data_IF_339693524250
#
_entry.id   IF_339693524250
#
_cell.length_a   1.000
_cell.length_b   1.000
_cell.length_c   1.000
_cell.angle_alpha   90.00
_cell.angle_beta   90.00
_cell.angle_gamma   90.00
#
_symmetry.space_group_name_H-M   'P 1'
#
loop_
_entity.id
_entity.type
_entity.pdbx_description
1 polymer ?
#
# COMPACT_ATOMS: atom_id res chain seq x y z
N UNK A 1 -0.64 19.12 -10.88
CA UNK A 1 0.34 19.76 -10.31
C UNK A 1 1.13 18.87 -9.59
N UNK A 2 2.37 18.54 -9.58
CA UNK A 2 3.12 18.49 -8.01
C UNK A 2 3.01 19.06 -7.00
N UNK A 3 2.07 19.07 -6.39
CA UNK A 3 1.92 19.37 -5.15
C UNK A 3 2.84 19.57 -3.79
N UNK A 4 4.36 18.38 -4.51
CA UNK A 4 5.26 18.74 -3.09
C UNK A 4 6.31 19.65 -3.49
N UNK A 5 6.52 19.99 -4.89
CA UNK A 5 6.87 21.03 -5.61
C UNK A 5 6.17 22.13 -5.36
N UNK A 6 4.93 22.43 -5.28
CA UNK A 6 4.16 23.91 -4.77
C UNK A 6 3.28 24.01 -3.50
N UNK A 7 3.45 25.01 -2.58
CA UNK A 7 2.92 24.83 -1.69
C UNK A 7 2.22 25.24 -1.44
N UNK A 8 1.47 26.39 -2.60
CA UNK A 8 0.20 26.92 -3.20
C UNK A 8 -1.07 25.68 -3.72
N UNK A 9 -0.30 24.47 -4.37
CA UNK A 9 -1.36 23.31 -4.18
C UNK A 9 -1.69 22.84 -3.10
N UNK A 10 -1.75 22.84 -2.07
CA UNK A 10 -2.00 22.37 -0.76
C UNK A 10 -2.76 23.32 0.10
N UNK A 11 -2.99 24.66 -0.04
CA UNK A 11 -4.18 25.51 0.30
C UNK A 11 -5.48 25.22 -0.93
N UNK A 12 -5.12 25.12 -2.27
CA UNK A 12 -5.95 24.59 -3.13
C UNK A 12 -6.72 23.42 -3.06
N UNK A 13 -6.13 22.12 -2.65
CA UNK A 13 -6.76 21.32 -2.39
C UNK A 13 -7.86 21.19 -0.80
N UNK A 14 -7.23 21.91 -0.20
CA UNK A 14 -8.29 22.05 1.41
C UNK A 14 -9.39 22.99 1.09
N UNK A 15 -9.15 23.73 0.18
CA UNK A 15 -10.39 24.56 -0.18
C UNK A 15 -11.26 23.08 -0.98
N UNK A 16 -11.03 22.32 -1.58
CA UNK A 16 -11.58 21.24 -2.16
C UNK A 16 -12.10 20.35 -1.61
N UNK A 17 -11.68 19.91 0.17
CA UNK A 17 -11.97 19.21 0.90
C UNK A 17 -11.28 17.83 0.74
N UNK A 18 -9.99 18.24 -0.01
CA UNK A 18 -8.85 17.42 -0.50
C UNK A 18 -7.88 17.18 0.73
N UNK A 19 -7.75 16.62 1.74
CA UNK A 19 -6.56 16.72 3.06
C UNK A 19 -5.58 16.18 2.82
N UNK A 20 -5.62 15.28 1.48
CA UNK A 20 -3.52 14.49 1.29
C UNK A 20 -3.96 14.68 -0.48
N UNK A 21 -2.73 14.21 -0.50
CA UNK A 21 -2.21 13.70 -2.10
C UNK A 21 -1.88 12.38 -2.38
N UNK A 22 -1.86 11.53 -3.49
CA UNK A 22 -2.22 12.31 -4.58
C UNK A 22 -3.78 12.78 -5.18
N UNK A 23 -3.69 13.78 -5.48
CA UNK A 23 -5.40 14.23 -5.95
C UNK A 23 -5.51 14.82 -7.22
N UNK A 24 -6.35 14.56 -8.42
CA UNK A 24 -6.80 15.11 -9.38
C UNK A 24 -8.12 16.25 -9.43
N UNK A 25 -7.91 17.65 -9.79
CA UNK A 25 -8.59 18.63 -9.67
C UNK A 25 -8.84 19.34 -11.18
N UNK A 26 -10.20 19.60 -11.48
CA UNK A 26 -10.55 20.26 -12.63
C UNK A 26 -11.79 21.31 -12.15
N UNK A 27 -11.46 22.37 -12.04
CA UNK A 27 -12.31 23.48 -12.04
C UNK A 27 -12.41 23.25 -10.74
N UNK A 28 -13.41 23.37 -9.72
CA UNK A 28 -13.80 23.37 -8.83
C UNK A 28 -14.17 21.73 -7.85
N UNK A 29 -13.65 20.62 -8.46
CA UNK A 29 -13.88 19.48 -8.35
C UNK A 29 -12.73 18.60 -8.16
N UNK A 30 -12.59 17.86 -7.13
CA UNK A 30 -11.43 16.85 -7.47
C UNK A 30 -11.54 15.54 -6.78
N UNK A 31 -10.83 14.52 -7.21
CA UNK A 31 -10.62 13.10 -7.12
C UNK A 31 -9.54 12.77 -6.10
N UNK A 32 -9.36 12.27 -5.05
CA UNK A 32 -8.51 11.64 -4.10
C UNK A 32 -8.20 10.94 -4.33
N UNK A 33 -6.94 9.77 -3.98
CA UNK A 33 -6.57 8.62 -3.54
C UNK A 33 -6.64 8.09 -5.10
N UNK A 34 -6.37 6.50 -5.26
CA UNK A 34 -6.85 5.72 -6.08
C UNK A 34 -7.99 5.36 -6.60
N UNK A 35 -8.63 6.26 -7.00
CA UNK A 35 -10.13 6.25 -7.35
C UNK A 35 -10.41 6.54 -9.05
N UNK A 36 -10.37 5.50 -9.66
CA UNK A 36 -10.16 5.27 -10.89
C UNK A 36 -11.99 5.89 -11.47
N UNK A 37 -12.59 5.43 -11.22
CA UNK A 37 -13.95 6.05 -11.25
C UNK A 37 -14.52 7.32 -11.10
N UNK A 38 -14.22 7.81 -9.67
CA UNK A 38 -14.05 9.12 -9.49
C UNK A 38 -13.20 9.73 -10.55
N UNK A 39 -12.22 9.70 -11.15
CA UNK A 39 -11.32 9.69 -12.20
C UNK A 39 -11.88 10.21 -13.22
N UNK A 40 -12.49 8.89 -13.77
CA UNK A 40 -13.44 9.29 -14.71
C UNK A 40 -15.01 9.75 -14.63
N UNK A 41 -15.24 10.27 -13.92
CA UNK A 41 -16.27 11.05 -13.49
C UNK A 41 -15.74 12.43 -14.04
N UNK A 42 -15.00 13.01 -12.88
CA UNK A 42 -14.39 13.99 -13.13
C UNK A 42 -13.46 14.66 -14.40
N UNK A 43 -13.00 13.69 -15.42
CA UNK A 43 -12.91 13.97 -16.62
C UNK A 43 -13.92 14.14 -17.70
N UNK A 44 -15.34 13.45 -17.21
CA UNK A 44 -16.16 13.16 -18.05
C UNK A 44 -16.05 12.06 -19.22
N UNK A 45 -14.56 11.32 -18.99
CA UNK A 45 -15.07 9.59 -19.78
C UNK A 45 -15.77 8.53 -19.44
N UNK A 46 -15.74 8.07 -20.47
CA UNK A 46 -16.42 6.46 -19.91
C UNK A 46 -15.14 5.73 -19.37
N UNK A 47 -15.83 4.98 -18.24
CA UNK A 47 -15.11 4.17 -17.41
C UNK A 47 -15.68 2.90 -17.48
N UNK A 48 -15.19 1.93 -18.86
CA UNK A 48 -14.93 0.59 -18.21
C UNK A 48 -13.87 -0.20 -17.37
N UNK A 49 -14.75 -0.56 -16.32
CA UNK A 49 -13.91 -1.00 -15.22
C UNK A 49 -13.12 -2.05 -16.13
N UNK A 50 -11.51 -1.34 -15.68
CA UNK A 50 -10.27 -3.03 -16.22
C UNK A 50 -10.78 -4.10 -15.26
N UNK A 51 -10.63 -4.97 -15.92
CA UNK A 51 -10.33 -6.74 -15.33
C UNK A 51 -9.84 -6.95 -13.71
N UNK A 52 -10.69 -6.60 -12.36
CA UNK A 52 -9.46 -6.80 -11.47
C UNK A 52 -9.30 -8.46 -11.37
N UNK A 53 -8.22 -8.74 -10.65
CA UNK A 53 -8.41 -10.33 -10.34
C UNK A 53 -9.31 -10.16 -9.27
N UNK A 54 -9.66 -11.44 -9.34
CA UNK A 54 -10.76 -12.08 -8.43
C UNK A 54 -10.13 -11.68 -6.94
N UNK A 55 -11.00 -11.70 -5.54
CA UNK A 55 -10.24 -11.28 -4.71
C UNK A 55 -9.45 -12.61 -3.85
N UNK A 56 -9.57 -13.87 -3.84
CA UNK A 56 -9.11 -15.30 -3.85
C UNK A 56 -7.68 -15.11 -4.05
N UNK A 57 -7.43 -14.23 -5.60
CA UNK A 57 -6.26 -13.89 -6.30
C UNK A 57 -5.42 -13.11 -5.87
N UNK A 58 -6.03 -12.41 -5.60
CA UNK A 58 -5.30 -10.79 -5.00
C UNK A 58 -4.99 -11.10 -3.60
N UNK A 59 -5.69 -11.99 -2.66
CA UNK A 59 -5.42 -12.24 -1.15
C UNK A 59 -3.95 -13.36 -0.99
N UNK A 60 -4.07 -14.26 -2.09
CA UNK A 60 -2.66 -15.00 -2.33
C UNK A 60 -1.83 -14.69 -2.74
N UNK A 61 -1.57 -13.39 -3.58
CA UNK A 61 -0.20 -12.68 -3.95
C UNK A 61 -0.16 -11.65 -2.94
N UNK A 62 -0.77 -10.67 -2.19
CA UNK A 62 -0.61 -10.45 -1.16
C UNK A 62 -0.06 -11.29 0.15
N UNK A 63 -0.59 -12.76 0.24
CA UNK A 63 0.15 -13.51 0.96
C UNK A 63 2.04 -13.79 0.99
N UNK A 64 2.18 -14.00 -0.74
CA UNK A 64 3.57 -13.82 -1.09
C UNK A 64 4.40 -12.82 -1.26
N UNK A 65 3.41 -11.93 -1.79
CA UNK A 65 4.70 -10.36 -0.96
C UNK A 65 4.68 -10.14 0.36
N UNK A 66 3.69 -10.36 1.03
CA UNK A 66 4.20 -10.56 2.37
C UNK A 66 5.20 -10.74 3.22
N UNK A 67 5.16 -12.02 2.52
CA UNK A 67 6.10 -13.85 2.93
C UNK A 67 7.50 -13.16 2.39
N UNK A 68 7.64 -12.35 1.01
CA UNK A 68 8.88 -12.32 0.12
C UNK A 68 9.59 -11.15 1.19
N UNK A 69 8.53 -10.19 1.63
CA UNK A 69 9.01 -9.22 2.55
C UNK A 69 9.21 -9.60 4.02
N UNK A 70 8.83 -10.21 4.50
CA UNK A 70 9.51 -11.18 6.03
C UNK A 70 10.28 -11.76 5.63
N UNK A 71 10.70 -13.16 4.82
CA UNK A 71 12.12 -13.70 4.58
C UNK A 71 12.97 -12.46 4.19
N UNK A 72 12.87 -11.29 3.65
CA UNK A 72 14.09 -10.24 2.92
C UNK A 72 14.77 -9.71 4.92
N UNK A 73 13.51 -9.42 4.94
CA UNK A 73 14.14 -8.74 6.23
C UNK A 73 14.55 -8.87 7.43
N UNK A 74 14.18 -10.75 7.56
CA UNK A 74 15.86 -11.08 8.11
C UNK A 74 16.73 -11.27 7.73
N UNK A 75 17.10 -11.01 6.78
CA UNK A 75 18.48 -10.81 6.27
C UNK A 75 18.95 -9.35 6.47
N UNK A 76 18.33 -8.19 6.19
CA UNK A 76 19.05 -7.07 6.56
C UNK A 76 19.76 -6.01 7.23
N UNK A 77 20.81 -6.13 7.53
CA UNK A 77 21.77 -6.30 8.30
C UNK A 77 21.52 -4.10 9.29
N UNK A 78 21.60 -4.26 10.42
CA UNK A 78 21.00 -3.44 11.55
C UNK A 78 21.44 -2.32 10.92
N UNK A 79 22.97 -1.86 10.29
CA UNK A 79 23.44 -0.26 9.88
C UNK A 79 22.72 -0.16 8.70
N UNK A 80 22.15 -1.18 8.15
CA UNK A 80 20.83 -0.19 6.95
C UNK A 80 19.89 0.09 6.87
N UNK A 81 19.13 -0.39 8.27
CA UNK A 81 17.91 -0.06 9.07
C UNK A 81 17.41 1.39 9.07
N UNK A 82 18.45 2.24 9.18
CA UNK A 82 18.19 3.70 9.47
C UNK A 82 18.88 4.85 8.38
N UNK A 83 19.12 4.06 7.33
CA UNK A 83 19.63 4.34 5.57
C UNK A 83 18.30 4.45 5.35
N UNK A 84 18.42 6.24 4.26
CA UNK A 84 16.95 6.43 3.80
C UNK A 84 17.55 6.84 2.71
N UNK A 85 16.75 6.80 1.09
CA UNK A 85 16.98 6.69 -0.09
C UNK A 85 16.78 8.42 -0.61
N UNK A 86 17.53 9.10 -1.28
CA UNK A 86 17.46 10.77 -1.70
C UNK A 86 15.83 11.04 -1.73
N UNK A 87 15.31 9.87 -2.88
CA UNK A 87 13.87 9.98 -3.41
C UNK A 87 12.87 9.89 -2.58
N UNK A 88 12.79 10.01 -1.39
CA UNK A 88 11.87 9.29 -0.53
C UNK A 88 12.56 9.48 1.06
N UNK A 89 11.85 10.45 1.91
CA UNK A 89 12.35 10.31 3.39
C UNK A 89 11.26 9.22 4.21
N UNK A 90 12.09 8.68 4.30
CA UNK A 90 11.27 6.92 4.77
C UNK A 90 12.57 5.88 4.80
N UNK A 91 12.73 5.64 6.47
CA UNK A 91 13.76 4.35 6.63
C UNK A 91 13.45 3.19 6.17
N UNK A 92 14.80 2.50 5.61
CA UNK A 92 14.96 1.22 5.13
C UNK A 92 13.66 -0.06 6.21
N UNK A 93 14.08 0.40 7.34
CA UNK A 93 13.25 -0.14 8.39
C UNK A 93 11.70 0.35 8.31
N UNK A 94 11.27 1.21 8.54
CA UNK A 94 9.63 2.38 8.13
C UNK A 94 9.29 1.76 7.08
N UNK A 95 9.80 1.10 6.01
CA UNK A 95 9.54 1.00 4.59
C UNK A 95 8.95 -0.84 4.74
N UNK A 96 9.91 -1.81 5.21
CA UNK A 96 9.80 -3.18 5.51
C UNK A 96 8.61 -3.38 6.14
N UNK A 97 8.42 -2.23 7.60
CA UNK A 97 7.72 -2.49 8.38
C UNK A 97 5.93 -1.99 7.83
N UNK A 98 6.10 -1.22 6.76
CA UNK A 98 4.99 -0.41 6.62
C UNK A 98 4.32 -1.77 5.70
N UNK A 99 5.12 -2.12 4.77
CA UNK A 99 4.49 -3.20 3.93
C UNK A 99 3.35 -4.48 3.93
N UNK A 100 4.15 -4.82 5.92
CA UNK A 100 2.95 -5.46 6.59
C UNK A 100 1.87 -4.37 7.34
N UNK A 101 2.44 -3.33 7.80
CA UNK A 101 1.37 -2.29 8.65
C UNK A 101 -0.27 -1.85 7.43
N UNK A 102 0.56 -1.42 6.63
CA UNK A 102 -0.98 -1.49 5.18
C UNK A 102 -1.71 -2.34 5.43
N UNK A 103 -0.99 -3.51 5.11
CA UNK A 103 -1.71 -4.81 4.79
C UNK A 103 -2.80 -5.30 6.20
N UNK A 104 -2.57 -5.23 7.27
CA UNK A 104 -3.35 -5.17 8.26
C UNK A 104 -3.96 -4.09 8.71
N UNK A 105 -3.80 -2.75 8.10
CA UNK A 105 -4.67 -1.53 7.99
C UNK A 105 -6.05 -2.22 6.83
N UNK A 106 -5.78 -2.61 6.17
CA UNK A 106 -7.19 -3.65 5.00
C UNK A 106 -7.63 -4.25 6.01
N UNK A 107 -7.46 -5.45 6.92
CA UNK A 107 -8.51 -6.28 7.84
C UNK A 107 -8.77 -5.57 8.94
N UNK A 108 -7.61 -4.30 9.50
CA UNK A 108 -8.66 -3.73 10.42
C UNK A 108 -9.90 -2.46 10.17
N UNK A 109 -9.54 -2.45 8.69
CA UNK A 109 -10.50 -1.00 8.03
C UNK A 109 -11.79 -1.96 7.83
N UNK A 110 -11.95 -2.96 7.19
CA UNK A 110 -12.93 -4.02 7.07
C UNK A 110 -13.63 -4.32 8.27
N UNK A 111 -13.21 -4.87 9.31
CA UNK A 111 -13.75 -5.01 10.96
C UNK A 111 -14.82 -3.60 11.08
N UNK A 112 -13.52 -2.48 10.86
CA UNK A 112 -14.06 -1.18 11.78
C UNK A 112 -15.66 -0.80 11.15
N UNK A 113 -15.25 -1.14 9.52
CA UNK A 113 -16.61 -0.70 8.30
C UNK A 113 -15.47 0.86 8.40
N UNK A 114 -14.44 1.48 8.58
CA UNK A 114 -13.84 2.57 8.41
C UNK A 114 -11.99 2.22 8.21
N UNK A 115 -11.45 2.56 6.94
CA UNK A 115 -10.09 2.79 6.59
C UNK A 115 -9.30 4.54 6.91
N UNK A 116 -9.01 5.16 8.06
CA UNK A 116 -8.23 6.48 7.85
C UNK A 116 -6.86 6.15 7.59
N UNK A 117 -6.63 7.47 7.00
CA UNK A 117 -5.38 7.72 5.87
C UNK A 117 -4.09 7.50 7.01
N UNK A 118 -4.74 8.00 8.98
CA UNK A 118 -3.36 8.22 9.55
C UNK A 118 -2.59 7.32 9.46
N UNK A 119 -3.76 5.80 9.71
CA UNK A 119 -3.10 4.35 9.83
C UNK A 119 -1.85 4.15 8.60
N UNK A 120 -1.56 4.95 7.32
CA UNK A 120 -0.31 4.60 6.76
C UNK A 120 0.32 5.65 7.22
N UNK A 121 0.36 6.37 8.05
CA UNK A 121 1.55 7.08 8.30
C UNK A 121 2.19 6.18 9.70
N UNK A 122 1.41 5.15 10.21
CA UNK A 122 2.33 4.76 11.46
C UNK A 122 3.77 4.45 10.72
N UNK A 123 4.85 4.15 11.51
CA UNK A 123 6.15 3.94 12.09
C UNK A 123 6.59 3.32 12.61
N UNK A 124 7.33 1.88 12.12
CA UNK A 124 7.53 0.84 12.87
C UNK A 124 8.07 1.53 14.66
N UNK A 125 7.27 0.54 15.10
CA UNK A 125 7.62 1.19 17.04
C UNK A 125 8.94 1.14 17.24
N UNK A 126 9.50 1.32 18.34
CA UNK A 126 10.51 1.35 19.06
C UNK A 126 11.15 0.14 19.55
N UNK A 127 10.17 -0.73 19.90
CA UNK A 127 10.96 -2.41 20.04
C UNK A 127 10.69 -3.18 18.72
N UNK A 128 10.68 -2.76 17.49
CA UNK A 128 10.88 -3.20 16.19
C UNK A 128 11.96 -2.36 15.87
N UNK A 129 13.04 -2.87 16.17
CA UNK A 129 14.53 -2.14 16.11
C UNK A 129 15.57 -2.79 15.04
N UNK A 130 15.44 -4.44 14.88
CA UNK A 130 16.09 -5.12 13.70
C UNK A 130 14.96 -5.81 12.92
N UNK A 131 15.89 -6.21 11.99
CA UNK A 131 15.10 -6.66 10.86
C UNK A 131 14.40 -8.18 10.99
N UNK A 132 15.05 -9.01 12.35
CA UNK A 132 14.22 -10.11 13.15
C UNK A 132 12.96 -9.75 13.61
N UNK A 133 12.93 -8.53 14.24
CA UNK A 133 11.74 -7.81 14.96
C UNK A 133 10.84 -7.85 13.96
N UNK A 134 11.34 -7.13 12.73
CA UNK A 134 10.13 -7.07 11.93
C UNK A 134 9.52 -8.51 10.98
N UNK A 135 10.30 -9.15 11.17
CA UNK A 135 9.91 -10.04 10.14
C UNK A 135 9.35 -10.98 11.02
N UNK A 136 9.39 -10.63 12.34
CA UNK A 136 8.81 -11.43 13.72
C UNK A 136 6.78 -10.62 13.27
N UNK A 137 7.11 -9.41 13.27
CA UNK A 137 5.71 -8.92 13.13
C UNK A 137 5.59 -9.30 11.99
N UNK A 138 6.15 -9.03 11.13
CA UNK A 138 5.10 -9.59 9.32
C UNK A 138 4.38 -10.98 9.76
N UNK A 139 5.11 -11.99 10.51
CA UNK A 139 4.40 -13.27 10.60
C UNK A 139 2.95 -13.39 11.50
N UNK A 140 2.91 -12.30 12.42
CA UNK A 140 1.82 -12.34 12.84
C UNK A 140 0.72 -11.43 12.20
N UNK A 141 1.03 -10.38 11.60
CA UNK A 141 0.61 -9.86 10.83
C UNK A 141 -0.62 -10.77 9.34
N UNK A 142 0.64 -11.67 8.88
CA UNK A 142 0.01 -12.34 8.11
C UNK A 142 -0.79 -13.43 8.52
N UNK A 143 -0.30 -14.22 9.83
CA UNK A 143 -1.19 -14.73 10.72
C UNK A 143 -3.28 -14.14 10.79
N UNK A 144 -2.97 -12.93 11.00
CA UNK A 144 -4.05 -12.19 11.37
C UNK A 144 -4.61 -12.19 9.46
N UNK A 145 -4.27 -11.87 8.95
CA UNK A 145 -4.98 -11.87 7.27
C UNK A 145 -5.65 -13.24 6.93
N UNK A 146 -4.69 -14.01 6.97
CA UNK A 146 -4.88 -15.51 6.74
C UNK A 146 -6.58 -15.60 7.16
N UNK A 147 -6.04 -15.87 8.79
CA UNK A 147 -7.39 -15.77 9.42
C UNK A 147 -9.22 -15.00 9.21
N UNK A 148 -8.63 -13.75 8.70
CA UNK A 148 -9.53 -12.59 7.91
C UNK A 148 -10.22 -13.36 6.78
N UNK A 149 -9.34 -13.95 5.79
CA UNK A 149 -9.82 -14.49 4.20
C UNK A 149 -10.28 -15.75 4.40
N UNK A 150 -9.98 -16.40 5.75
CA UNK A 150 -10.50 -17.89 5.86
C UNK A 150 -11.96 -17.52 6.16
N UNK A 151 -12.54 -16.64 6.93
CA UNK A 151 -13.28 -16.52 7.49
C UNK A 151 -14.63 -15.16 6.66
N UNK A 152 -13.81 -14.91 5.51
CA UNK A 152 -14.52 -14.20 5.00
C UNK A 152 -15.54 -14.37 4.25
N UNK A 153 -16.45 -14.24 4.14
CA UNK A 153 -17.49 -14.79 3.03
C UNK A 153 -17.95 -14.14 1.61
N UNK A 154 -17.61 -13.93 0.47
CA UNK A 154 -18.00 -13.65 -0.55
C UNK A 154 -18.63 -11.62 -0.69
N UNK A 155 -19.86 -11.76 0.42
CA UNK A 155 -20.25 -10.29 0.60
C UNK A 155 -19.19 -9.35 1.54
N UNK A 156 -18.29 -9.81 1.91
CA UNK A 156 -16.93 -8.86 2.47
C UNK A 156 -16.55 -8.40 1.47
N UNK A 157 -16.35 -8.58 0.26
CA UNK A 157 -15.42 -8.21 -0.91
C UNK A 157 -16.28 -7.09 -1.43
N UNK A 158 -17.76 -7.38 -1.55
CA UNK A 158 -18.86 -6.36 -2.12
C UNK A 158 -18.89 -5.04 -0.89
N UNK A 159 -19.03 -5.68 0.38
CA UNK A 159 -19.44 -4.28 0.87
C UNK A 159 -18.43 -3.19 1.24
N UNK A 160 -18.92 -1.99 1.21
CA UNK A 160 -18.57 -0.95 1.41
C UNK A 160 -18.33 0.03 2.41
N UNK A 161 -17.00 0.55 2.48
CA UNK A 161 -16.37 1.10 4.02
C UNK A 161 -15.81 2.13 3.64
N UNK A 162 -16.13 3.37 5.01
CA UNK A 162 -15.42 4.59 4.70
C UNK A 162 -13.99 4.78 4.43
N UNK A 163 -13.53 5.26 3.74
CA UNK A 163 -12.29 5.58 3.51
C UNK A 163 -11.94 6.95 3.49
N UNK A 164 -10.51 7.11 3.76
CA UNK A 164 -10.12 7.97 3.44
C UNK A 164 -10.04 9.18 2.26
N UNK A 165 -9.88 8.42 1.08
CA UNK A 165 -9.93 9.29 -0.50
C UNK A 165 -11.53 8.63 -0.66
N UNK A 166 -12.46 8.12 -0.21
CA UNK A 166 -13.90 7.72 -0.65
C UNK A 166 -14.32 6.68 -0.04
N UNK A 167 -15.36 6.32 -0.26
CA UNK A 167 -15.99 4.86 -0.21
C UNK A 167 -15.51 3.75 -0.78
N UNK A 168 -15.22 2.70 -0.23
CA UNK A 168 -14.66 1.97 -1.25
C UNK A 168 -15.26 0.29 -0.53
N UNK A 169 -15.49 -0.86 -1.64
CA UNK A 169 -15.55 -1.58 -1.88
C UNK A 169 -14.76 -2.36 -1.22
N UNK A 170 -14.74 -3.61 -0.49
CA UNK A 170 -13.36 -4.54 -0.06
C UNK A 170 -12.74 -5.29 -1.02
N UNK A 171 -13.09 -5.60 -2.61
CA UNK A 171 -12.48 -5.87 -3.39
C UNK A 171 -12.01 -4.71 -3.70
N UNK A 172 -12.80 -3.63 -4.34
CA UNK A 172 -11.38 -2.15 -4.23
C UNK A 172 -10.14 -1.80 -3.68
N UNK A 173 -10.02 -1.92 -1.83
CA UNK A 173 -9.30 -1.69 -1.13
C UNK A 173 -8.64 -2.97 -1.05
N UNK A 174 -8.99 -4.24 -1.58
CA UNK A 174 -7.75 -5.45 -1.24
C UNK A 174 -7.12 -5.47 -2.42
N UNK A 175 -7.92 -5.06 -3.79
CA UNK A 175 -6.42 -4.40 -5.44
C UNK A 175 -5.58 -3.75 -4.97
N UNK A 176 -6.25 -2.49 -4.04
CA UNK A 176 -5.15 -1.60 -4.03
C UNK A 176 -4.04 -1.58 -2.79
N UNK A 177 -4.49 -2.65 -1.68
CA UNK A 177 -3.80 -2.78 -0.87
C UNK A 177 -2.58 -3.97 -1.46
N UNK A 178 -2.93 -4.93 -2.60
CA UNK A 178 -2.23 -6.06 -2.65
C UNK A 178 -0.99 -5.32 -3.80
N UNK A 179 -1.53 -3.97 -4.32
CA UNK A 179 -0.70 -3.29 -5.25
C UNK A 179 0.29 -2.57 -4.57
N UNK A 180 -0.17 -2.20 -3.67
CA UNK A 180 0.65 -0.84 -3.15
C UNK A 180 1.83 -1.73 -1.84
N UNK A 181 1.33 -3.06 -1.18
CA UNK A 181 2.12 -3.76 -1.13
C UNK A 181 3.69 -4.32 -1.86
N UNK A 182 2.95 -5.07 -3.48
CA UNK A 182 3.99 -5.42 -3.79
C UNK A 182 4.54 -4.16 -4.60
N UNK A 183 4.23 -2.94 -4.54
CA UNK A 183 5.15 -1.58 -5.32
C UNK A 183 6.33 -1.72 -4.16
N UNK A 184 5.81 -1.70 -2.47
CA UNK A 184 6.61 -0.98 -1.66
C UNK A 184 8.15 -2.34 -1.49
N UNK A 185 7.63 -3.81 -1.94
CA UNK A 185 8.60 -4.96 -2.12
C UNK A 185 9.31 -4.66 -3.35
N UNK A 186 8.86 -4.08 -4.59
CA UNK A 186 9.80 -3.49 -5.80
C UNK A 186 10.93 -2.66 -5.04
N UNK A 187 10.26 -1.36 -3.87
CA UNK A 187 11.34 -0.37 -3.70
C UNK A 187 12.01 -1.08 -2.97
N UNK A 188 11.75 -2.01 -1.50
CA UNK A 188 12.85 -3.03 -0.77
C UNK A 188 13.90 -3.21 -1.86
N UNK A 189 13.73 -4.18 -3.03
CA UNK A 189 14.59 -4.75 -3.66
C UNK A 189 15.38 -3.98 -4.21
N UNK A 190 14.94 -3.14 -5.03
CA UNK A 190 16.11 -1.96 -5.91
C UNK A 190 16.57 -0.93 -4.28
N UNK A 191 16.22 -0.55 -3.43
CA UNK A 191 17.11 -0.73 -1.91
C UNK A 191 18.27 -1.71 -1.98
N UNK A 192 17.69 -2.96 -1.97
CA UNK A 192 19.13 -3.62 -1.72
C UNK A 192 20.25 -3.96 -2.41
N UNK A 193 19.81 -3.74 -3.49
CA UNK A 193 20.79 -3.63 -4.76
C UNK A 193 21.81 -2.64 -4.93
N UNK A 194 21.69 -1.71 -4.21
CA UNK A 194 22.22 -0.11 -4.32
C UNK A 194 22.87 -0.01 -2.85
N UNK A 195 22.63 -0.69 -1.70
CA UNK A 195 23.08 -0.92 -0.40
C UNK A 195 23.78 -2.92 -0.55
N UNK A 196 23.94 -3.17 -1.55
CA UNK A 196 24.45 -4.70 -1.88
C UNK A 196 24.14 -5.58 -0.59
N UNK A 197 23.07 -5.43 -0.38
CA UNK A 197 22.36 -6.32 0.31
C UNK A 197 21.75 -7.42 -0.88
N UNK A 198 21.68 -8.95 -0.88
CA UNK A 198 21.45 -10.46 -1.67
C UNK A 198 20.36 -10.82 -0.62
N UNK A 199 19.05 -10.18 -1.40
CA UNK A 199 18.44 -11.03 -1.16
C UNK A 199 18.29 -12.38 -0.95
N UNK A 200 17.46 -13.09 0.44
CA UNK A 200 17.35 -14.44 0.41
C UNK A 200 16.72 -15.44 -0.57
N UNK A 201 15.75 -14.58 -1.01
CA UNK A 201 14.79 -15.01 -1.90
C UNK A 201 14.71 -14.02 -3.37
N UNK A 202 14.48 -14.55 -4.35
CA UNK A 202 14.44 -13.75 -5.37
C UNK A 202 12.72 -12.55 -5.79
N UNK A 203 12.46 -11.61 -6.24
CA UNK A 203 12.02 -11.00 -6.37
C UNK A 203 10.67 -11.89 -6.67
N UNK A 204 9.20 -12.13 -6.76
CA UNK A 204 8.30 -13.01 -7.34
C UNK A 204 7.43 -12.15 -8.58
N UNK A 205 7.99 -11.73 -9.46
CA UNK A 205 8.06 -10.84 -10.71
C UNK A 205 6.54 -11.40 -11.42
N UNK A 206 6.69 -12.32 -11.44
CA UNK A 206 5.06 -13.58 -12.20
C UNK A 206 4.00 -12.63 -11.35
N UNK A 207 4.19 -12.32 -9.84
CA UNK A 207 2.87 -11.73 -9.43
C UNK A 207 2.74 -10.34 -9.36
N UNK A 208 3.14 -10.21 -9.96
CA UNK A 208 2.73 -8.36 -10.45
C UNK A 208 2.06 -8.42 -11.79
N UNK A 209 1.93 -9.29 -12.37
CA UNK A 209 0.75 -9.37 -13.70
C UNK A 209 -0.35 -9.10 -13.51
N UNK A 210 -0.72 -7.79 -13.99
CA UNK A 210 -2.36 -7.81 -14.05
C UNK A 210 -2.52 -6.92 -13.09
N UNK A 211 -1.37 -6.59 -12.03
CA UNK A 211 -1.95 -5.58 -10.87
C UNK A 211 -1.80 -4.25 -11.60
N UNK A 212 -2.46 -3.00 -11.17
CA UNK A 212 -2.03 -1.74 -11.91
C UNK A 212 -0.71 -1.26 -11.26
N UNK A 213 0.13 -1.46 -11.56
CA UNK A 213 1.81 -1.23 -10.86
C UNK A 213 2.00 0.50 -11.57
N UNK A 214 2.56 1.14 -10.95
CA UNK A 214 3.07 2.08 -11.73
C UNK A 214 4.35 1.53 -12.46
N UNK A 215 4.16 2.39 -13.83
CA UNK A 215 6.30 2.05 -14.57
C UNK A 215 7.38 2.47 -13.76
N UNK A 216 6.60 3.99 -12.42
CA UNK A 216 7.92 4.78 -12.38
C UNK A 216 7.87 3.79 -10.59
N UNK A 217 8.91 4.06 -9.46
CA UNK A 217 9.26 3.52 -8.85
C UNK A 217 8.73 4.38 -7.41
N UNK A 218 9.10 5.20 -7.31
CA UNK A 218 9.08 5.69 -6.60
C UNK A 218 7.59 6.88 -6.35
#
# INVERSE_FOLDING_TARGET
>A
MDVQANPAGYDELKRLGVSRVPAVTVGDRAAHGWNPPAYAALLGIPYAGVTKLPPTELARRLDVFLDTTQQFMRIVPDQHLEWRPPERNRTFRNLGYHVFRLSLAFVDGMDLGEFPGTWLLDQAPDDLRDGPAIARYGALVRGRITGWFEGASPGEFERVIKVYYGPQSGHDLLERTTWHAAQHLRQLYALAERLGITPSVPLPTHEFKGLPLPDALW
#
